data_IF_764726769306
#
_entry.id   IF_764726769306
#
_cell.length_a   1.000
_cell.length_b   1.000
_cell.length_c   1.000
_cell.angle_alpha   90.00
_cell.angle_beta   90.00
_cell.angle_gamma   90.00
#
_symmetry.space_group_name_H-M   'P 1'
#
loop_
_entity.id
_entity.type
_entity.pdbx_description
1 polymer ?
#
# COMPACT_ATOMS: atom_id res chain seq x y z
N UNK A 1 -10.09 -20.50 -11.84
CA UNK A 1 -9.81 -19.35 -11.88
C UNK A 1 -8.55 -19.05 -11.35
N UNK A 2 -7.89 -19.04 -10.49
CA UNK A 2 -7.07 -18.35 -9.51
C UNK A 2 -5.61 -19.06 -10.44
N UNK A 3 -5.60 -20.42 -10.65
CA UNK A 3 -4.05 -20.74 -11.71
C UNK A 3 -4.22 -20.00 -13.36
N UNK A 4 -5.53 -19.89 -13.48
CA UNK A 4 -5.87 -19.37 -14.86
C UNK A 4 -5.27 -17.81 -14.91
N UNK A 5 -5.58 -17.12 -13.54
CA UNK A 5 -4.99 -15.77 -13.90
C UNK A 5 -3.71 -15.83 -13.25
N UNK A 6 -2.91 -16.56 -12.74
CA UNK A 6 -1.71 -16.51 -12.07
C UNK A 6 -0.69 -17.24 -13.66
N UNK A 7 -1.22 -17.84 -14.67
CA UNK A 7 -0.64 -18.12 -15.98
C UNK A 7 -1.06 -17.03 -16.71
N UNK A 8 -1.99 -16.77 -17.03
CA UNK A 8 -2.37 -14.94 -17.55
C UNK A 8 -1.48 -14.09 -17.10
N UNK A 9 -1.23 -14.01 -16.11
CA UNK A 9 -0.41 -12.35 -15.17
C UNK A 9 1.21 -12.96 -15.68
N UNK A 10 1.72 -14.10 -16.13
CA UNK A 10 3.26 -14.63 -16.19
C UNK A 10 2.99 -14.91 -18.23
N UNK A 11 2.27 -14.73 -18.37
CA UNK A 11 2.13 -14.49 -20.03
C UNK A 11 2.04 -12.91 -20.62
N UNK A 12 1.01 -12.08 -20.09
CA UNK A 12 0.91 -10.93 -19.85
C UNK A 12 2.89 -10.53 -19.86
N UNK A 13 3.26 -10.94 -18.41
CA UNK A 13 4.54 -10.21 -18.11
C UNK A 13 5.84 -10.85 -19.55
N UNK A 14 4.95 -11.57 -20.09
CA UNK A 14 6.43 -11.50 -21.09
C UNK A 14 5.86 -10.92 -22.24
N UNK A 15 4.91 -10.41 -22.62
CA UNK A 15 4.64 -9.77 -23.86
C UNK A 15 3.52 -9.18 -23.20
N UNK A 16 3.88 -7.66 -23.15
CA UNK A 16 2.62 -6.70 -22.44
C UNK A 16 1.90 -6.31 -23.93
N UNK A 17 2.38 -6.98 -25.26
CA UNK A 17 1.71 -5.87 -26.05
C UNK A 17 0.18 -6.23 -25.99
N UNK A 18 -0.58 -5.15 -26.80
CA UNK A 18 -2.53 -5.43 -26.77
C UNK A 18 -3.01 -6.59 -27.53
N UNK A 19 -1.83 -6.91 -28.54
CA UNK A 19 -2.27 -8.59 -29.27
C UNK A 19 -2.43 -9.79 -27.79
N UNK A 20 -1.42 -9.66 -27.30
CA UNK A 20 -1.28 -10.75 -25.95
C UNK A 20 -2.88 -10.49 -25.36
N UNK A 21 -2.81 -9.14 -24.43
CA UNK A 21 -3.80 -9.05 -23.62
C UNK A 21 -5.09 -9.10 -24.61
N UNK A 22 -5.38 -8.96 -25.56
CA UNK A 22 -6.86 -9.51 -26.16
C UNK A 22 -6.80 -10.92 -26.09
N UNK A 23 -6.02 -11.63 -26.49
CA UNK A 23 -5.92 -13.12 -26.72
C UNK A 23 -6.33 -13.52 -25.22
N UNK A 24 -5.55 -13.18 -24.29
CA UNK A 24 -6.14 -13.54 -22.65
C UNK A 24 -7.32 -13.08 -22.29
N UNK A 25 -7.81 -12.22 -22.77
CA UNK A 25 -9.39 -11.93 -22.25
C UNK A 25 -9.98 -12.87 -23.55
N UNK A 26 -9.88 -12.90 -24.19
CA UNK A 26 -10.60 -14.01 -25.36
C UNK A 26 -10.68 -15.16 -24.59
N UNK A 27 -9.27 -15.61 -24.54
CA UNK A 27 -9.13 -17.08 -23.92
C UNK A 27 -10.07 -16.85 -22.53
N UNK A 28 -10.00 -16.22 -21.91
CA UNK A 28 -10.66 -15.68 -20.32
C UNK A 28 -12.02 -16.25 -20.72
N UNK A 29 -12.59 -15.49 -21.47
CA UNK A 29 -14.41 -15.66 -21.28
C UNK A 29 -14.46 -16.88 -21.95
N UNK A 30 -14.13 -17.38 -22.89
CA UNK A 30 -14.18 -18.86 -23.59
C UNK A 30 -14.06 -19.76 -22.60
N UNK A 31 -13.17 -19.69 -22.33
CA UNK A 31 -12.82 -20.82 -20.77
C UNK A 31 -13.67 -20.80 -19.37
N UNK A 32 -14.18 -19.62 -18.58
CA UNK A 32 -14.93 -19.41 -17.75
C UNK A 32 -16.23 -17.92 -18.31
N UNK A 33 -17.47 -18.86 -19.03
CA UNK A 33 -18.77 -18.17 -18.88
C UNK A 33 -19.36 -17.31 -17.80
N UNK A 34 -19.25 -16.01 -17.54
CA UNK A 34 -19.59 -15.45 -16.82
C UNK A 34 -18.67 -15.28 -15.56
N UNK A 35 -17.31 -14.54 -15.90
CA UNK A 35 -15.84 -14.42 -15.66
C UNK A 35 -15.84 -13.21 -14.44
N UNK A 36 -16.87 -12.75 -15.08
CA UNK A 36 -17.40 -10.85 -14.13
C UNK A 36 -17.87 -11.39 -13.05
N UNK A 37 -18.31 -12.17 -12.67
CA UNK A 37 -19.09 -13.17 -11.23
C UNK A 37 -17.39 -13.46 -10.48
N UNK A 38 -16.45 -13.97 -11.16
CA UNK A 38 -15.13 -14.00 -10.67
C UNK A 38 -14.16 -13.26 -10.33
N UNK A 39 -14.11 -12.89 -8.97
CA UNK A 39 -13.89 -11.69 -8.35
C UNK A 39 -12.34 -11.39 -9.39
N UNK A 40 -11.69 -12.98 -8.46
CA UNK A 40 -9.91 -12.47 -9.35
C UNK A 40 -10.23 -12.75 -10.72
N UNK A 41 -11.08 -12.99 -11.74
CA UNK A 41 -10.82 -13.08 -12.79
C UNK A 41 -11.32 -11.72 -13.66
N UNK A 42 -12.51 -10.60 -12.76
CA UNK A 42 -12.84 -9.74 -13.23
C UNK A 42 -11.56 -8.72 -13.12
N UNK A 43 -11.07 -8.72 -11.69
CA UNK A 43 -9.85 -8.34 -11.88
C UNK A 43 -8.69 -8.26 -12.62
N UNK A 44 -8.16 -9.70 -13.08
CA UNK A 44 -7.60 -9.98 -14.08
C UNK A 44 -7.75 -9.22 -15.50
N UNK A 45 -9.28 -9.14 -16.39
CA UNK A 45 -9.67 -8.55 -16.48
C UNK A 45 -9.46 -6.64 -16.85
N UNK A 46 -9.64 -6.14 -15.42
CA UNK A 46 -9.52 -4.91 -15.71
C UNK A 46 -7.90 -4.73 -15.53
N UNK A 47 -7.09 -5.09 -14.42
CA UNK A 47 -5.67 -5.25 -14.67
C UNK A 47 -4.82 -5.00 -16.37
N UNK A 48 -5.60 -6.31 -17.25
CA UNK A 48 -5.04 -6.40 -19.24
C UNK A 48 -5.08 -5.22 -19.45
N UNK A 49 -6.92 -4.41 -19.01
CA UNK A 49 -7.17 -3.26 -19.54
C UNK A 49 -6.59 -2.34 -19.29
N UNK A 50 -6.14 -2.03 -17.99
CA UNK A 50 -5.12 -1.00 -17.02
C UNK A 50 -4.18 -0.21 -18.03
N UNK A 51 -3.49 -0.81 -18.96
CA UNK A 51 -2.16 -0.31 -19.20
C UNK A 51 -2.78 0.09 -20.51
N UNK A 52 -3.52 0.04 -21.18
CA UNK A 52 -5.04 0.70 -21.98
C UNK A 52 -5.43 2.14 -21.62
N UNK A 53 -5.64 1.65 -20.37
CA UNK A 53 -6.65 3.21 -19.77
C UNK A 53 -5.47 4.15 -19.55
N UNK A 54 -4.65 3.57 -18.38
CA UNK A 54 -3.79 4.02 -17.61
C UNK A 54 -2.54 4.70 -18.10
N UNK A 55 -2.35 4.03 -19.41
CA UNK A 55 -1.23 4.55 -20.25
C UNK A 55 -1.09 5.96 -20.30
N UNK A 56 -1.76 7.00 -19.38
CA UNK A 56 -1.77 8.46 -19.11
C UNK A 56 -2.26 8.85 -18.15
N UNK A 57 -2.94 7.92 -17.17
CA UNK A 57 -3.51 8.30 -16.29
C UNK A 57 -2.38 9.05 -15.42
N UNK A 58 -2.15 10.22 -15.03
CA UNK A 58 -1.24 11.58 -14.19
C UNK A 58 -1.83 10.60 -12.21
N UNK A 59 -1.63 11.01 -11.65
CA UNK A 59 -1.87 9.98 -9.94
C UNK A 59 -1.93 11.85 -9.70
N UNK A 60 -3.38 11.90 -8.88
CA UNK A 60 -3.84 12.88 -8.33
C UNK A 60 -2.98 13.84 -7.61
N UNK A 61 -3.13 15.03 -7.22
CA UNK A 61 -2.20 15.84 -6.21
C UNK A 61 -2.16 15.15 -4.91
N UNK A 62 -0.94 14.62 -4.82
CA UNK A 62 -0.24 14.45 -3.55
C UNK A 62 -0.68 15.25 -2.29
N UNK A 63 -0.69 16.26 -2.42
CA UNK A 63 -1.21 17.27 -1.34
C UNK A 63 -2.23 17.17 -0.88
N UNK A 64 -3.51 17.09 -1.49
CA UNK A 64 -4.48 16.73 -1.66
C UNK A 64 -4.93 15.70 -0.09
N UNK A 65 -4.09 14.13 -0.36
CA UNK A 65 -4.24 13.59 0.63
C UNK A 65 -3.79 14.08 1.57
N UNK A 66 -2.48 14.68 2.03
CA UNK A 66 -1.99 15.31 3.22
C UNK A 66 -3.11 16.09 3.66
N UNK A 67 -3.28 16.82 2.97
CA UNK A 67 -4.64 17.53 3.54
C UNK A 67 -6.03 17.12 4.22
N UNK A 68 -5.76 16.28 3.45
CA UNK A 68 -7.43 15.72 3.82
C UNK A 68 -7.08 14.51 5.26
N UNK A 69 -5.71 14.41 5.12
CA UNK A 69 -5.93 13.42 6.53
C UNK A 69 -5.17 14.16 7.91
N UNK A 70 -4.56 15.71 6.98
CA UNK A 70 -4.48 16.52 8.24
C UNK A 70 -5.98 17.00 9.09
N UNK A 71 -7.14 17.19 8.03
CA UNK A 71 -8.28 17.84 8.30
C UNK A 71 -9.14 16.54 9.31
N UNK A 72 -8.65 15.44 9.18
CA UNK A 72 -9.53 14.59 9.45
C UNK A 72 -8.94 13.92 10.98
N UNK A 73 -8.07 14.25 10.86
CA UNK A 73 -6.62 13.66 12.37
C UNK A 73 -6.39 12.29 12.73
N UNK A 74 -6.19 11.76 11.17
CA UNK A 74 -5.34 10.44 11.13
C UNK A 74 -3.96 10.67 11.35
N UNK A 75 -3.27 9.47 11.69
CA UNK A 75 -1.44 9.26 11.80
C UNK A 75 -1.66 8.47 10.57
N UNK A 76 -0.66 8.76 9.59
CA UNK A 76 -0.30 8.62 8.23
C UNK A 76 1.19 8.01 8.27
N UNK A 77 1.45 6.64 7.71
CA UNK A 77 2.57 6.37 6.94
C UNK A 77 2.08 6.25 5.62
N UNK A 78 2.71 6.95 4.62
CA UNK A 78 3.25 7.36 3.40
C UNK A 78 4.08 6.18 2.95
N UNK A 79 3.96 5.76 2.35
CA UNK A 79 4.53 4.85 1.19
C UNK A 79 4.41 5.04 -0.05
N UNK A 80 5.57 5.77 -0.37
CA UNK A 80 5.30 6.65 -2.14
C UNK A 80 6.26 5.18 -2.78
N UNK A 81 5.52 4.22 -3.99
CA UNK A 81 6.32 3.90 -4.97
C UNK A 81 6.05 4.09 -6.48
N UNK A 82 7.13 3.83 -7.29
CA UNK A 82 6.96 3.81 -8.30
C UNK A 82 5.38 3.00 -9.29
N UNK A 83 5.66 2.84 -10.37
CA UNK A 83 4.50 1.90 -11.24
C UNK A 83 5.57 0.55 -11.20
N UNK A 84 6.38 0.52 -11.48
CA UNK A 84 7.61 -0.24 -11.93
C UNK A 84 8.30 -0.41 -10.31
N UNK A 85 7.95 -1.42 -9.94
CA UNK A 85 7.95 -1.98 -8.76
C UNK A 85 9.92 -2.74 -8.66
N UNK A 86 10.80 -2.47 -9.41
CA UNK A 86 11.59 -3.03 -9.20
C UNK A 86 12.39 -1.68 -9.05
N UNK A 87 11.82 -0.56 -8.92
CA UNK A 87 12.71 0.54 -8.27
C UNK A 87 11.94 0.87 -6.50
N UNK A 88 13.08 1.11 -5.52
CA UNK A 88 12.66 1.05 -4.32
C UNK A 88 11.72 2.94 -4.71
N UNK A 89 11.15 2.37 -3.49
CA UNK A 89 10.10 3.84 -2.69
C UNK A 89 10.85 4.09 -1.82
N UNK A 90 9.79 5.47 -1.07
CA UNK A 90 9.86 5.95 0.28
C UNK A 90 9.23 6.20 0.86
N UNK A 91 9.39 5.72 2.37
CA UNK A 91 7.86 5.96 3.42
C UNK A 91 8.21 7.35 4.21
N UNK A 92 7.25 8.06 4.56
CA UNK A 92 7.43 9.36 5.50
C UNK A 92 6.23 8.93 6.41
N UNK A 93 6.05 9.37 7.62
CA UNK A 93 5.41 9.74 8.91
C UNK A 93 5.02 11.34 8.89
N UNK A 94 3.27 11.21 8.57
CA UNK A 94 2.23 12.32 9.38
C UNK A 94 1.78 11.67 10.64
N UNK A 95 1.74 13.09 11.09
CA UNK A 95 0.89 12.64 12.78
C UNK A 95 -0.41 13.06 12.68
N UNK A 96 -1.14 12.92 13.70
CA UNK A 96 -2.68 13.10 13.51
C UNK A 96 -3.35 14.99 13.47
N UNK A 97 -2.28 15.32 14.15
CA UNK A 97 -2.30 17.02 13.56
C UNK A 97 -1.61 18.12 12.55
N UNK A 98 -1.20 16.90 11.57
CA UNK A 98 -1.22 16.80 9.78
C UNK A 98 0.22 17.42 10.04
N UNK A 99 1.32 16.96 10.78
CA UNK A 99 2.74 17.60 10.90
C UNK A 99 3.69 16.43 10.60
N UNK A 100 4.55 16.47 9.82
CA UNK A 100 5.41 15.39 9.31
C UNK A 100 6.34 15.01 10.13
N UNK A 101 6.93 14.15 10.74
CA UNK A 101 8.32 13.20 11.55
C UNK A 101 9.40 14.00 11.26
N UNK A 102 10.26 14.79 11.73
CA UNK A 102 11.50 15.30 11.28
C UNK A 102 12.81 14.85 12.39
N UNK A 103 13.95 14.93 12.01
CA UNK A 103 14.92 14.98 12.97
C UNK A 103 15.32 16.48 14.12
N UNK A 104 16.25 16.32 14.88
CA UNK A 104 16.13 17.40 15.81
C UNK A 104 16.91 18.55 14.84
N UNK A 105 17.31 18.25 13.55
CA UNK A 105 18.19 19.21 13.26
C UNK A 105 16.55 19.81 12.00
N UNK A 106 15.63 19.37 12.19
CA UNK A 106 14.21 19.54 11.32
C UNK A 106 14.19 18.96 10.01
N UNK A 107 14.99 18.24 9.81
CA UNK A 107 15.39 17.51 8.41
C UNK A 107 14.05 16.41 8.00
N UNK A 108 13.07 16.47 7.22
CA UNK A 108 12.52 15.08 7.38
C UNK A 108 12.69 13.41 7.21
N UNK A 109 12.33 12.89 8.49
CA UNK A 109 12.57 11.69 8.17
C UNK A 109 12.06 10.93 7.06
N UNK A 110 12.35 10.05 6.23
CA UNK A 110 12.46 9.62 5.38
C UNK A 110 13.43 8.00 5.01
N UNK A 111 12.35 6.96 5.02
CA UNK A 111 12.51 5.32 4.97
C UNK A 111 12.84 5.02 3.66
N UNK A 112 13.84 4.40 3.20
CA UNK A 112 13.87 3.53 1.99
C UNK A 112 12.72 2.43 2.35
N UNK A 113 11.77 2.11 1.13
CA UNK A 113 11.04 1.00 1.39
C UNK A 113 10.68 0.36 -0.12
N UNK A 114 10.67 -1.07 -0.62
CA UNK A 114 10.33 -1.42 -1.26
C UNK A 114 8.76 -2.65 -1.42
N UNK A 115 8.25 -2.25 -2.25
CA UNK A 115 6.72 -2.94 -2.78
C UNK A 115 6.49 -3.95 -3.46
N UNK A 116 7.84 -4.47 -3.99
CA UNK A 116 8.03 -5.84 -4.86
C UNK A 116 7.86 -6.83 -4.29
N UNK A 117 7.11 -7.74 -4.89
CA UNK A 117 7.30 -9.25 -4.59
C UNK A 117 8.58 -9.88 -5.11
N UNK A 118 8.95 -11.23 -4.98
CA UNK A 118 9.85 -11.65 -5.45
C UNK A 118 9.30 -12.70 -6.65
N UNK A 119 7.81 -12.63 -6.79
CA UNK A 119 6.99 -13.22 -7.98
C UNK A 119 7.42 -12.08 -9.23
N UNK A 120 7.14 -10.63 -8.53
CA UNK A 120 6.56 -10.00 -9.55
C UNK A 120 5.48 -10.24 -10.37
N UNK A 121 4.52 -10.53 -9.41
CA UNK A 121 3.25 -11.14 -9.93
C UNK A 121 2.09 -9.78 -9.54
N UNK A 122 1.05 -9.00 -10.01
CA UNK A 122 0.07 -8.19 -9.83
C UNK A 122 -0.14 -8.63 -8.15
N UNK A 123 -0.91 -7.14 -8.03
CA UNK A 123 -1.31 -6.95 -6.85
C UNK A 123 -2.44 -7.82 -6.41
N UNK A 124 -3.24 -8.32 -7.07
CA UNK A 124 -4.23 -9.66 -6.99
C UNK A 124 -4.12 -10.90 -6.88
N UNK A 125 -2.65 -11.21 -7.24
CA UNK A 125 -2.11 -12.84 -7.35
C UNK A 125 -2.24 -13.05 -5.98
N UNK A 126 -1.92 -14.28 -5.10
CA UNK A 126 -1.47 -14.51 -4.43
C UNK A 126 0.17 -14.29 -4.15
N UNK A 127 0.93 -13.89 -3.24
CA UNK A 127 2.54 -13.61 -3.64
C UNK A 127 2.92 -12.83 -4.10
N UNK A 128 2.08 -11.92 -5.40
CA UNK A 128 2.55 -10.63 -6.24
C UNK A 128 2.39 -9.65 -5.37
N UNK A 129 2.91 -8.31 -5.82
CA UNK A 129 3.63 -6.87 -5.11
C UNK A 129 2.41 -6.25 -4.54
N UNK A 130 2.87 -5.64 -3.32
CA UNK A 130 2.16 -4.93 -2.56
C UNK A 130 1.04 -3.81 -3.12
N UNK A 131 -0.37 -4.26 -3.24
CA UNK A 131 -1.26 -3.40 -3.76
C UNK A 131 -1.50 -2.05 -3.12
N UNK A 132 -1.67 -1.14 -4.18
CA UNK A 132 -1.59 0.24 -4.14
C UNK A 132 -2.69 0.62 -2.83
N UNK A 133 -2.80 1.32 -1.87
CA UNK A 133 -4.06 1.77 -1.45
C UNK A 133 -4.13 1.88 -0.04
N UNK A 134 -4.91 1.72 1.05
CA UNK A 134 -4.76 1.85 2.46
C UNK A 134 -5.33 0.75 2.70
N UNK A 135 -4.01 0.35 3.74
CA UNK A 135 -3.93 -0.19 5.14
C UNK A 135 -4.15 -0.36 6.61
N UNK A 136 -5.29 -0.46 7.39
CA UNK A 136 -4.85 0.19 8.77
C UNK A 136 -4.35 -0.24 9.47
N UNK A 137 -3.08 0.40 10.63
CA UNK A 137 -1.89 -0.19 11.06
C UNK A 137 -2.83 -0.84 12.43
N UNK A 138 -2.33 -1.48 13.23
CA UNK A 138 -3.21 -1.92 14.47
C UNK A 138 -1.76 -2.02 15.41
N UNK A 139 -1.11 -1.59 14.64
CA UNK A 139 0.43 -1.15 16.26
C UNK A 139 1.78 -1.84 15.31
N UNK A 140 3.08 -2.70 16.46
CA UNK A 140 3.75 -2.90 16.15
C UNK A 140 4.25 -4.11 16.83
N UNK A 141 4.98 -4.73 16.20
CA UNK A 141 5.01 -6.36 16.32
C UNK A 141 6.50 -7.04 15.97
N UNK A 142 7.44 -7.70 17.10
CA UNK A 142 8.36 -8.85 16.44
C UNK A 142 8.20 -9.87 15.97
N UNK A 143 8.61 -10.91 14.87
CA UNK A 143 8.14 -11.73 14.46
C UNK A 143 9.23 -12.68 15.09
N UNK A 144 8.75 -14.17 15.34
CA UNK A 144 9.31 -15.10 15.27
C UNK A 144 10.12 -15.91 14.02
N UNK A 145 9.50 -15.50 13.24
CA UNK A 145 9.65 -16.22 11.67
C UNK A 145 11.21 -15.69 11.36
N UNK A 146 12.05 -16.76 10.82
CA UNK A 146 13.18 -16.07 9.82
C UNK A 146 13.16 -15.47 8.83
N UNK A 147 11.91 -15.69 8.20
CA UNK A 147 11.77 -14.54 7.01
C UNK A 147 10.88 -13.14 7.09
N UNK A 148 10.96 -12.79 8.68
CA UNK A 148 10.87 -11.24 8.39
C UNK A 148 11.35 -10.36 9.48
N UNK A 149 12.35 -11.46 10.33
CA UNK A 149 13.34 -10.84 11.14
C UNK A 149 13.04 -10.41 12.46
N UNK A 150 14.01 -9.87 13.48
CA UNK A 150 13.69 -9.60 14.28
C UNK A 150 13.44 -8.50 14.57
N UNK A 151 13.81 -7.18 13.79
CA UNK A 151 13.22 -6.08 13.83
C UNK A 151 11.64 -5.82 13.94
N UNK A 152 11.33 -4.72 14.92
CA UNK A 152 9.35 -4.28 15.08
C UNK A 152 9.68 -4.44 13.76
N UNK A 153 7.55 -4.70 13.23
CA UNK A 153 7.72 -4.21 12.09
C UNK A 153 6.32 -3.83 12.17
N UNK A 154 5.31 -3.17 11.25
CA UNK A 154 3.98 -2.50 11.26
C UNK A 154 3.04 -3.06 11.06
N UNK A 155 2.03 -4.05 12.03
CA UNK A 155 1.04 -4.80 11.54
C UNK A 155 -0.21 -4.33 11.21
N UNK A 156 -0.24 -4.67 9.78
CA UNK A 156 -1.46 -4.05 8.53
C UNK A 156 -2.59 -5.08 8.64
N UNK A 157 -3.61 -3.95 8.59
CA UNK A 157 -4.21 -5.08 8.15
C UNK A 157 -5.28 -4.81 6.78
N UNK A 158 -5.54 -5.71 5.93
CA UNK A 158 -6.09 -4.92 4.54
C UNK A 158 -7.27 -4.68 4.19
N UNK A 159 -8.40 -4.19 4.05
CA UNK A 159 -9.43 -4.17 3.34
C UNK A 159 -10.60 -5.77 3.55
N UNK A 160 -11.18 -6.49 3.60
CA UNK A 160 -12.03 -7.79 4.19
C UNK A 160 -11.13 -8.70 4.60
N UNK A 161 -9.67 -8.42 5.32
CA UNK A 161 -8.94 -9.39 6.22
C UNK A 161 -9.45 -9.45 7.62
N UNK A 162 -10.32 -8.52 7.88
CA UNK A 162 -11.19 -9.06 9.27
C UNK A 162 -12.31 -7.91 9.15
N UNK A 163 -12.44 -7.52 10.59
CA UNK A 163 -13.78 -6.79 10.18
C UNK A 163 -13.44 -5.10 10.26
N UNK A 164 -14.27 -4.74 9.11
CA UNK A 164 -14.69 -3.43 8.95
C UNK A 164 -14.27 -2.20 9.96
N UNK A 165 -14.53 -2.53 11.58
CA UNK A 165 -14.18 -1.99 12.31
C UNK A 165 -12.90 -1.57 12.29
N UNK A 166 -11.93 -1.66 11.57
CA UNK A 166 -10.34 -1.26 11.41
C UNK A 166 -10.36 0.28 10.69
N UNK A 167 -11.14 0.32 9.31
CA UNK A 167 -11.18 1.45 8.60
C UNK A 167 -12.68 2.15 9.08
N UNK A 168 -12.45 2.89 9.84
CA UNK A 168 -13.16 4.64 10.58
C UNK A 168 -12.48 5.67 10.38
N UNK A 169 -13.31 6.76 10.43
CA UNK A 169 -12.99 7.78 10.55
C UNK A 169 -13.12 8.41 12.11
N UNK A 170 -11.86 9.07 12.43
CA UNK A 170 -12.08 9.65 14.16
C UNK A 170 -13.22 10.77 14.10
N UNK A 171 -13.60 10.45 15.40
CA UNK A 171 -14.41 11.27 15.97
C UNK A 171 -15.88 10.87 15.24
N UNK A 172 -15.98 10.20 13.99
CA UNK A 172 -17.32 9.67 13.86
C UNK A 172 -17.67 8.02 14.36
N UNK A 173 -16.91 7.37 15.27
CA UNK A 173 -17.77 6.42 15.89
C UNK A 173 -19.32 6.19 15.83
N UNK A 174 -19.50 7.39 16.88
CA UNK A 174 -21.09 8.22 17.06
C UNK A 174 -21.92 8.51 16.32
N UNK A 175 -21.36 8.38 15.12
CA UNK A 175 -21.99 9.25 14.07
C UNK A 175 -22.76 7.67 12.70
N UNK A 176 -21.67 7.22 12.86
CA UNK A 176 -21.56 6.32 11.77
C UNK A 176 -22.59 4.94 12.13
N UNK A 177 -23.13 4.86 13.45
CA UNK A 177 -24.34 4.38 14.13
C UNK A 177 -25.84 4.78 12.93
N UNK A 178 -25.68 5.38 12.06
CA UNK A 178 -26.78 5.60 10.90
C UNK A 178 -26.33 5.33 9.36
N UNK A 179 -25.33 4.47 9.03
CA UNK A 179 -25.39 4.75 7.95
C UNK A 179 -26.08 3.05 7.66
N UNK A 180 -26.89 2.97 8.33
CA UNK A 180 -28.16 2.10 7.77
C UNK A 180 -29.34 2.77 6.74
N UNK A 181 -28.79 2.75 5.29
CA UNK A 181 -29.46 3.46 4.31
C UNK A 181 -28.99 3.57 3.24
N UNK A 182 -27.77 3.32 2.65
CA UNK A 182 -27.75 3.99 1.30
C UNK A 182 -27.80 3.09 0.49
N UNK A 183 -29.19 2.84 0.04
CA UNK A 183 -29.96 1.97 -1.45
C UNK A 183 -28.87 2.46 -2.59
N UNK A 184 -28.07 1.90 -3.05
CA UNK A 184 -27.15 2.03 -4.09
C UNK A 184 -26.48 0.88 -4.97
N UNK A 185 -27.25 -0.02 -5.72
CA UNK A 185 -26.67 -1.11 -6.61
C UNK A 185 -25.17 -0.93 -6.98
N UNK A 186 -25.20 -2.70 -6.04
CA UNK A 186 -24.04 -3.60 -6.40
C UNK A 186 -23.49 -4.43 -5.49
N UNK A 187 -24.11 -5.55 -5.21
CA UNK A 187 -23.53 -6.82 -4.81
C UNK A 187 -23.93 -6.53 -3.31
N UNK A 188 -25.18 -8.22 -2.53
CA UNK A 188 -25.01 -8.40 -1.69
C UNK A 188 -24.52 -8.18 -0.24
N UNK A 189 -24.77 -6.66 0.43
CA UNK A 189 -24.68 -5.94 1.36
C UNK A 189 -25.54 -6.65 2.35
N UNK A 190 -25.43 -7.46 3.35
CA UNK A 190 -26.07 -7.80 4.36
C UNK A 190 -26.99 -6.69 4.95
N UNK A 191 -28.34 -6.37 5.21
CA UNK A 191 -29.10 -5.51 5.83
C UNK A 191 -28.05 -5.38 7.06
N UNK A 192 -27.65 -3.91 7.19
CA UNK A 192 -27.21 -3.51 8.32
C UNK A 192 -25.80 -3.07 8.98
N UNK A 193 -25.40 -3.65 8.03
CA UNK A 193 -23.90 -3.77 7.62
C UNK A 193 -23.30 -2.58 6.63
N UNK A 194 -22.75 -1.63 7.21
CA UNK A 194 -21.88 -0.60 6.11
C UNK A 194 -21.30 -1.15 4.97
N UNK A 195 -21.77 -0.48 3.94
CA UNK A 195 -20.93 -0.97 2.29
C UNK A 195 -19.59 -0.09 2.76
N UNK A 196 -18.69 -1.41 2.63
CA UNK A 196 -17.22 -1.61 2.72
C UNK A 196 -16.00 -0.82 1.73
N UNK A 197 -16.86 -0.50 0.58
CA UNK A 197 -16.49 0.30 -0.14
C UNK A 197 -16.88 1.89 -0.05
N UNK A 198 -17.46 2.10 0.69
CA UNK A 198 -18.43 3.21 1.59
C UNK A 198 -16.69 3.91 2.03
N UNK A 199 -16.96 2.71 3.14
CA UNK A 199 -15.82 2.98 4.48
C UNK A 199 -14.11 3.40 3.86
N UNK A 200 -13.89 2.56 2.86
CA UNK A 200 -12.88 2.25 2.51
C UNK A 200 -12.60 4.01 1.66
N UNK A 201 -13.48 4.28 1.07
CA UNK A 201 -13.80 6.06 0.06
C UNK A 201 -13.49 6.69 1.10
N UNK A 202 -14.31 6.79 1.61
CA UNK A 202 -14.68 7.97 3.25
C UNK A 202 -13.13 8.38 3.57
N UNK A 203 -11.80 7.46 3.57
CA UNK A 203 -10.42 7.52 3.71
C UNK A 203 -9.70 8.27 2.79
N UNK A 204 -10.57 8.62 1.56
CA UNK A 204 -9.85 9.34 0.81
C UNK A 204 -10.70 11.24 0.30
N UNK A 205 -9.56 11.85 -0.16
CA UNK A 205 -10.96 13.45 -0.68
C UNK A 205 -11.02 12.81 -1.65
N UNK A 206 -12.57 13.46 -1.97
CA UNK A 206 -13.12 13.68 -3.29
C UNK A 206 -12.01 13.40 -4.50
N UNK A 207 -11.50 14.31 -5.01
CA UNK A 207 -10.13 13.76 -6.59
C UNK A 207 -9.40 12.57 -6.03
N UNK A 208 -9.55 11.36 -5.22
CA UNK A 208 -9.02 10.17 -5.21
C UNK A 208 -9.72 9.07 -4.97
N UNK A 209 -11.00 9.70 -4.50
CA UNK A 209 -12.26 8.32 -4.82
C UNK A 209 -12.67 7.71 -5.96
N UNK A 210 -12.36 8.48 -6.88
CA UNK A 210 -12.62 7.58 -8.63
C UNK A 210 -10.79 7.45 -9.44
N UNK A 211 -10.04 7.58 -8.34
CA UNK A 211 -8.44 6.95 -9.06
C UNK A 211 -8.72 5.63 -8.92
N UNK A 212 -8.94 4.89 -9.85
CA UNK A 212 -9.03 3.44 -9.78
C UNK A 212 -8.20 2.49 -8.90
N UNK A 213 -6.40 3.02 -9.41
CA UNK A 213 -5.29 2.48 -8.72
C UNK A 213 -5.56 2.43 -6.76
N UNK A 214 -6.08 3.36 -6.39
CA UNK A 214 -6.43 3.29 -5.05
C UNK A 214 -7.12 2.44 -4.31
N UNK A 215 -8.16 1.57 -5.44
CA UNK A 215 -9.08 0.39 -5.02
C UNK A 215 -7.93 -1.01 -5.19
N UNK A 216 -6.92 -1.12 -5.51
CA UNK A 216 -6.08 -2.21 -5.60
C UNK A 216 -6.34 -2.84 -4.14
N UNK A 217 -5.74 -2.39 -3.06
CA UNK A 217 -5.91 -3.16 -1.92
C UNK A 217 -7.43 -3.50 -1.56
N UNK A 218 -8.57 -2.74 -1.69
CA UNK A 218 -10.26 -3.11 -1.93
C UNK A 218 -9.85 -4.70 -2.65
N UNK A 219 -9.94 -4.47 -3.99
CA UNK A 219 -10.15 -5.51 -4.77
C UNK A 219 -9.01 -6.66 -4.51
N UNK A 220 -8.11 -6.57 -4.06
CA UNK A 220 -7.22 -7.46 -3.08
C UNK A 220 -8.15 -8.39 -2.37
N UNK A 221 -8.59 -7.83 -1.24
CA UNK A 221 -8.39 -8.19 -0.20
C UNK A 221 -10.18 -8.79 -0.02
N UNK A 222 -10.65 -8.45 -1.28
CA UNK A 222 -12.13 -9.29 -1.37
C UNK A 222 -12.01 -10.65 -2.43
N UNK A 223 -10.90 -10.31 -3.00
CA UNK A 223 -10.00 -11.62 -3.51
C UNK A 223 -9.83 -12.80 -2.91
N UNK A 224 -8.94 -12.33 -1.42
CA UNK A 224 -9.09 -13.09 -0.09
C UNK A 224 -7.28 -13.10 0.20
N UNK A 225 -6.79 -11.87 -0.49
CA UNK A 225 -5.29 -11.93 -0.12
C UNK A 225 -5.58 -10.97 1.47
N UNK A 226 -4.20 -11.34 2.48
CA UNK A 226 -3.96 -11.36 3.22
C UNK A 226 -2.75 -10.98 3.91
N UNK A 227 -2.28 -10.97 4.94
CA UNK A 227 -1.03 -11.02 6.16
C UNK A 227 -0.37 -9.98 5.20
N UNK A 228 -0.07 -8.59 4.65
CA UNK A 228 0.45 -8.19 4.73
C UNK A 228 1.42 -7.00 5.65
N UNK A 229 1.84 -6.81 5.84
CA UNK A 229 2.76 -6.15 6.55
C UNK A 229 4.27 -5.18 6.19
N UNK A 230 4.30 -4.50 7.03
CA UNK A 230 5.70 -3.55 6.83
C UNK A 230 6.83 -4.28 7.88
N UNK A 231 8.01 -4.88 7.10
CA UNK A 231 9.58 -5.23 7.97
C UNK A 231 10.34 -4.81 7.60
N UNK A 232 11.88 -5.51 8.21
CA UNK A 232 13.16 -4.93 7.57
C UNK A 232 13.15 -6.61 6.28
N UNK A 233 13.78 -6.01 5.84
CA UNK A 233 14.83 -7.33 5.03
C UNK A 233 15.64 -8.18 5.27
N UNK A 234 15.97 -8.03 6.36
CA UNK A 234 16.31 -9.32 7.13
C UNK A 234 15.33 -10.00 7.91
N UNK A 235 15.79 -11.50 7.19
CA UNK A 235 15.74 -12.50 7.52
C UNK A 235 16.81 -12.89 8.26
N UNK A 236 16.48 -13.73 9.77
CA UNK A 236 17.27 -13.88 10.44
C UNK A 236 19.41 -13.85 10.12
N UNK A 237 19.67 -13.07 10.86
CA UNK A 237 21.10 -13.18 10.62
C UNK A 237 22.07 -14.45 11.19
N UNK A 238 21.32 -15.06 11.93
CA UNK A 238 21.88 -16.82 12.32
C UNK A 238 21.75 -17.47 11.06
N UNK A 239 20.42 -17.56 10.33
CA UNK A 239 20.26 -18.61 9.15
C UNK A 239 20.83 -18.01 7.88
N UNK A 240 20.80 -16.85 7.53
CA UNK A 240 22.12 -16.19 6.84
C UNK A 240 23.47 -15.55 6.80
N UNK A 241 23.98 -16.39 7.70
CA UNK A 241 25.34 -16.45 8.51
C UNK A 241 26.03 -16.90 7.14
N UNK A 242 26.96 -16.58 6.64
CA UNK A 242 28.11 -16.78 5.48
C UNK A 242 27.15 -17.57 3.98
N UNK A 243 26.17 -16.58 3.92
CA UNK A 243 25.14 -16.49 2.74
C UNK A 243 25.05 -15.07 2.29
N UNK A 244 24.77 -15.30 0.62
CA UNK A 244 24.67 -13.60 -0.08
C UNK A 244 23.15 -13.33 0.57
N UNK A 245 23.68 -12.00 0.93
CA UNK A 245 22.33 -11.03 1.63
C UNK A 245 22.24 -9.79 1.27
N UNK A 246 21.43 -9.29 0.16
CA UNK A 246 20.60 -8.47 -0.60
C UNK A 246 19.90 -7.10 0.86
N UNK A 247 20.55 -6.15 1.12
CA UNK A 247 20.15 -5.17 2.23
C UNK A 247 18.63 -4.78 1.76
N UNK A 248 17.84 -5.19 0.46
CA UNK A 248 16.57 -4.29 0.10
C UNK A 248 16.05 -5.52 -0.21
N UNK A 249 15.19 -6.75 -0.12
CA UNK A 249 15.05 -7.71 -0.96
C UNK A 249 13.53 -7.88 -1.27
N UNK A 250 13.14 -8.51 -2.10
CA UNK A 250 12.15 -8.67 -2.81
C UNK A 250 11.21 -9.68 -1.56
N UNK A 251 9.60 -9.74 -1.27
CA UNK A 251 8.90 -10.31 -0.35
C UNK A 251 7.67 -11.35 -0.86
N UNK A 252 6.92 -11.85 -0.13
CA UNK A 252 5.70 -12.53 -0.77
C UNK A 252 4.91 -11.37 -0.60
N UNK A 253 4.87 -10.33 -0.76
CA UNK A 253 3.55 -9.09 -1.17
C UNK A 253 4.12 -8.36 -0.23
N UNK A 254 4.79 -7.86 0.91
CA UNK A 254 4.95 -6.94 1.93
C UNK A 254 5.31 -6.02 1.47
N UNK A 255 5.53 -4.96 2.38
CA UNK A 255 6.55 -3.86 2.07
C UNK A 255 7.32 -4.39 3.12
N UNK A 256 8.72 -3.99 2.52
CA UNK A 256 9.91 -4.48 2.85
C UNK A 256 10.76 -2.89 2.78
N UNK A 257 11.36 -2.54 4.30
CA UNK A 257 12.72 -1.53 4.41
C UNK A 257 13.67 -2.35 4.56
N UNK A 258 14.41 -1.52 4.20
CA UNK A 258 16.53 -1.98 3.97
C UNK A 258 16.85 -1.55 5.30
N UNK A 259 17.59 -3.08 5.80
CA UNK A 259 18.33 -3.12 6.88
C UNK A 259 19.70 -3.94 6.27
N UNK A 260 20.53 -3.87 6.89
CA UNK A 260 21.82 -4.48 6.58
C UNK A 260 22.49 -4.65 8.29
N UNK A 261 23.50 -5.81 8.02
CA UNK A 261 23.54 -6.60 9.46
C UNK A 261 24.95 -7.18 9.58
N UNK A 262 25.83 -6.98 10.41
CA UNK A 262 27.20 -7.90 10.11
C UNK A 262 27.02 -8.90 10.37
N UNK A 263 28.11 -9.43 9.18
CA UNK A 263 27.50 -10.92 8.84
C UNK A 263 28.09 -11.98 9.80
N UNK A 264 29.38 -11.09 10.52
CA UNK A 264 30.40 -12.02 11.48
C UNK A 264 29.61 -12.11 12.83
N UNK A 265 29.35 -10.66 13.16
CA UNK A 265 28.79 -10.60 14.55
C UNK A 265 26.99 -10.44 14.74
N UNK A 266 26.14 -10.74 13.85
CA UNK A 266 24.96 -10.77 13.35
C UNK A 266 24.49 -8.83 14.59
N UNK A 267 24.90 -8.31 14.43
CA UNK A 267 24.69 -6.95 14.99
C UNK A 267 23.90 -5.49 13.49
N UNK A 268 22.92 -5.25 14.17
CA UNK A 268 22.42 -4.30 12.99
C UNK A 268 23.38 -3.38 12.92
N UNK A 269 23.68 -3.06 11.85
CA UNK A 269 24.58 -1.68 10.95
C UNK A 269 23.51 -0.71 10.24
N UNK A 270 22.64 -0.75 9.88
CA UNK A 270 21.46 -0.08 9.35
C UNK A 270 20.04 -0.70 9.22
N UNK A 271 19.22 0.36 9.51
CA UNK A 271 17.99 -0.27 9.44
C UNK A 271 16.81 0.66 9.32
N UNK A 272 16.20 0.92 8.23
CA UNK A 272 15.37 1.54 7.99
C UNK A 272 14.07 1.56 8.60
N UNK A 273 13.67 -0.06 9.00
CA UNK A 273 12.56 -0.32 9.37
C UNK A 273 12.44 -0.23 10.99
N UNK A 274 13.47 0.25 11.60
CA UNK A 274 13.56 0.83 12.89
C UNK A 274 13.69 1.79 13.11
N UNK A 275 14.07 2.66 11.64
CA UNK A 275 13.42 4.06 11.79
C UNK A 275 12.52 4.38 11.61
N UNK A 276 11.85 3.91 10.91
CA UNK A 276 10.14 3.54 10.25
C UNK A 276 9.37 3.32 12.00
N UNK A 277 9.44 2.68 12.29
CA UNK A 277 8.81 1.99 13.38
C UNK A 277 9.09 3.37 14.84
N UNK A 278 10.47 3.67 14.90
CA UNK A 278 10.60 4.45 15.68
C UNK A 278 10.37 5.96 15.39
N UNK A 279 9.93 6.71 14.50
CA UNK A 279 9.46 7.78 13.91
C UNK A 279 7.78 7.35 14.02
N UNK A 280 7.18 6.16 13.66
CA UNK A 280 5.42 6.65 14.40
C UNK A 280 4.94 6.17 15.95
N UNK A 281 6.07 5.65 16.75
CA UNK A 281 5.97 5.84 18.19
C UNK A 281 6.66 6.61 18.63
N UNK A 282 7.14 7.62 17.68
CA UNK A 282 7.40 9.35 18.66
C UNK A 282 6.08 9.83 18.33
N UNK A 283 4.84 9.89 17.51
CA UNK A 283 3.74 10.50 17.73
C UNK A 283 2.83 9.59 18.71
N UNK A 284 1.88 10.60 18.88
CA UNK A 284 0.64 10.22 19.92
C UNK A 284 -0.11 8.79 19.33
N UNK A 285 -0.63 7.85 19.86
CA UNK A 285 -1.44 6.78 19.15
C UNK A 285 -1.06 5.43 18.30
N UNK A 286 -1.53 4.31 18.62
CA UNK A 286 -0.47 3.45 18.28
C UNK A 286 -1.38 2.83 17.05
N UNK A 287 -2.32 3.75 16.42
CA UNK A 287 -3.14 2.85 15.50
C UNK A 287 -3.19 4.27 14.13
N UNK A 288 -3.51 3.72 12.84
CA UNK A 288 -3.48 5.14 12.05
C UNK A 288 -3.96 4.06 10.94
N UNK A 289 -3.10 4.38 9.59
CA UNK A 289 -3.24 4.22 8.30
C UNK A 289 -1.81 3.99 7.89
N UNK A 290 -1.90 3.42 6.82
CA UNK A 290 -0.90 3.05 5.65
C UNK A 290 -0.95 3.20 4.21
N UNK A 291 -0.57 4.07 3.62
CA UNK A 291 -0.97 4.67 2.10
C UNK A 291 0.27 3.88 1.21
N UNK A 292 -0.42 3.01 0.54
CA UNK A 292 0.64 2.79 -0.71
C UNK A 292 0.58 3.38 -2.22
N UNK A 293 0.91 4.39 -3.02
CA UNK A 293 0.78 5.32 -3.72
C UNK A 293 1.80 5.12 -4.63
N UNK A 294 1.53 4.76 -6.07
CA UNK A 294 2.30 4.81 -7.16
C UNK A 294 2.28 6.07 -7.97
N UNK A 295 3.34 6.82 -7.49
CA UNK A 295 3.67 8.57 -8.08
C UNK A 295 3.75 8.83 -9.10
N UNK A 296 4.28 8.04 -10.10
CA UNK A 296 4.62 7.63 -11.71
C UNK A 296 4.93 6.50 -12.26
N UNK A 297 5.30 6.08 -13.21
CA UNK A 297 6.18 5.08 -14.10
C UNK A 297 7.40 5.43 -14.39
N UNK A 298 8.45 6.56 -13.83
CA UNK A 298 9.85 6.63 -14.07
C UNK A 298 10.30 5.53 -13.57
N UNK A 299 11.27 4.77 -14.77
CA UNK A 299 12.70 3.92 -13.99
C UNK A 299 13.70 4.31 -13.59
N UNK A 300 13.30 4.27 -12.10
CA UNK A 300 14.08 5.02 -10.92
C UNK A 300 13.31 5.40 -9.71
N UNK A 301 14.38 5.26 -8.50
CA UNK A 301 13.87 4.91 -6.48
C UNK A 301 13.15 6.32 -6.98
N UNK A 302 12.00 6.70 -6.06
CA UNK A 302 11.56 7.24 -5.22
C UNK A 302 12.59 8.88 -5.10
N UNK A 303 12.99 9.58 -5.49
CA UNK A 303 13.71 10.26 -4.52
C UNK A 303 13.23 10.89 -2.99
N UNK A 304 14.20 11.19 -2.18
CA UNK A 304 14.23 12.03 -1.09
C UNK A 304 13.87 13.59 -1.23
N UNK A 305 13.99 14.07 -2.65
CA UNK A 305 14.01 15.02 -3.08
C UNK A 305 12.41 15.42 -3.18
N UNK A 306 12.33 14.52 -4.43
CA UNK A 306 10.95 14.33 -5.11
C UNK A 306 9.63 14.46 -3.52
N UNK A 307 10.11 13.87 -2.36
CA UNK A 307 9.64 13.48 -1.11
C UNK A 307 9.48 14.87 -0.53
N UNK A 308 10.35 15.67 -0.26
CA UNK A 308 10.61 16.86 0.10
C UNK A 308 9.89 18.10 -0.43
N UNK A 309 9.84 18.09 -1.72
CA UNK A 309 8.78 19.28 -2.61
C UNK A 309 7.70 18.87 -2.44
N UNK A 310 7.10 17.98 -2.08
CA UNK A 310 5.41 17.31 -1.96
C UNK A 310 4.94 17.94 -0.55
N UNK A 311 5.93 17.59 0.29
CA UNK A 311 5.85 17.61 1.95
C UNK A 311 5.89 19.63 1.73
N UNK A 312 6.61 19.94 1.31
CA UNK A 312 7.16 21.60 1.18
C UNK A 312 6.05 22.04 0.42
N UNK A 313 5.65 21.92 -0.35
CA UNK A 313 4.33 22.37 -1.14
C UNK A 313 2.98 22.19 -0.91
N UNK A 314 2.75 21.50 0.41
CA UNK A 314 1.43 21.33 1.45
C UNK A 314 1.90 22.23 2.72
N UNK A 315 3.42 22.00 3.34
CA UNK A 315 3.54 22.90 4.77
C UNK A 315 2.95 24.46 4.40
N UNK A 316 3.68 24.63 2.97
CA UNK A 316 3.45 26.46 2.04
C UNK A 316 1.95 27.07 2.47
N UNK A 317 0.95 25.62 1.79
CA UNK A 317 -0.33 26.03 1.49
C UNK A 317 -0.81 26.71 2.56
N UNK A 318 -0.74 25.18 3.61
CA UNK A 318 -1.08 25.81 4.98
C UNK A 318 -0.65 26.84 5.80
N UNK A 319 0.35 27.30 5.72
CA UNK A 319 1.00 28.65 5.49
C UNK A 319 0.09 29.54 5.36
N UNK A 320 -0.39 29.84 4.36
CA UNK A 320 -0.64 30.78 3.22
C UNK A 320 -2.48 31.02 3.52
N UNK A 321 -3.13 29.67 4.05
CA UNK A 321 -4.60 29.72 4.98
C UNK A 321 -4.73 30.09 6.20
N UNK A 322 -3.54 30.30 6.99
CA UNK A 322 -3.47 30.35 8.32
C UNK A 322 -2.82 32.40 8.57
N UNK A 323 -2.87 32.86 7.35
CA UNK A 323 -2.78 34.08 7.50
C UNK A 323 -4.21 35.04 7.79
N UNK A 324 -4.46 35.83 8.90
CA UNK A 324 -6.02 36.35 9.43
C UNK A 324 -6.02 37.53 8.37
#
# INVERSE_FOLDING_TARGET
PKLFAICAAYLHRCDTSTDNNNFLKIRMAEKFPGYDTVAILLELQNWLSVHEIFAGGKTPDIGELFAYQATVGQKIVWSFQRWDRDYPGLAIVQNASGKFVRDPQGRLLVFLQLARSGSDLPYFITDGSTPQGIYSIQGTGVSRTHFIGPTPNLQLIMPDEDSWGHYFLPGRDSAMGIVGSATGVGGGAEPGKPDSLFLYQALLPAGWRHYGPMMEAWSAGRIGRTEIIAHGTTIDPEYFKDKPFYPLTPTMGCLCAEELWNPTSGHLLVSEQFGLVSAWLSTPGSKGYLYVINVDDQRKPVSRREVEEWVKRFEDQGLAGARP
#
